data_IF_010947156264
#
_entry.id   IF_010947156264
#
_cell.length_a   1.000
_cell.length_b   1.000
_cell.length_c   1.000
_cell.angle_alpha   90.00
_cell.angle_beta   90.00
_cell.angle_gamma   90.00
#
_symmetry.space_group_name_H-M   'P 1'
#
loop_
_entity.id
_entity.type
_entity.pdbx_description
1 polymer ?
#
# COMPACT_ATOMS: atom_id res chain seq x y z
N UNK A 1 -25.56 -1.16 15.77
CA UNK A 1 -24.75 -0.82 14.78
C UNK A 1 -24.61 0.95 14.45
N UNK A 2 -23.37 1.13 14.82
CA UNK A 2 -23.01 2.70 14.85
C UNK A 2 -23.23 3.73 13.75
N UNK A 3 -23.27 2.79 12.43
CA UNK A 3 -23.52 3.68 10.90
C UNK A 3 -22.21 4.03 10.70
N UNK A 4 -20.96 3.81 11.41
CA UNK A 4 -19.50 3.91 10.61
C UNK A 4 -18.90 3.19 10.11
N UNK A 5 -18.57 3.61 8.68
CA UNK A 5 -17.42 2.31 8.41
C UNK A 5 -15.66 3.09 8.02
N UNK A 6 -15.08 2.48 8.36
CA UNK A 6 -13.68 3.04 7.99
C UNK A 6 -13.41 2.80 6.37
N UNK A 7 -13.50 3.30 5.42
CA UNK A 7 -12.73 3.14 4.08
C UNK A 7 -11.45 4.05 3.38
N UNK A 8 -10.48 3.03 2.91
CA UNK A 8 -9.43 2.95 2.32
C UNK A 8 -9.47 4.54 1.32
N UNK A 9 -9.11 5.41 1.45
CA UNK A 9 -8.89 6.76 0.46
C UNK A 9 -7.86 7.01 0.05
N UNK A 10 -7.38 7.03 -1.01
CA UNK A 10 -6.23 7.54 -1.66
C UNK A 10 -6.01 8.94 -2.03
N UNK A 11 -5.03 9.63 -1.04
CA UNK A 11 -4.99 10.59 -1.41
C UNK A 11 -3.39 10.80 -2.16
N UNK A 12 -3.91 11.85 -4.05
CA UNK A 12 -2.99 12.00 -4.57
C UNK A 12 -1.88 12.91 -4.55
N UNK A 13 -2.12 13.55 -3.23
CA UNK A 13 -0.90 14.89 -2.97
C UNK A 13 -0.11 14.27 -2.14
N UNK A 14 -0.30 13.03 -1.31
CA UNK A 14 0.72 12.69 -0.73
C UNK A 14 1.16 11.36 -1.02
N UNK A 15 -0.10 10.62 -2.14
CA UNK A 15 0.16 9.52 -2.47
C UNK A 15 -0.08 8.58 -1.87
N UNK A 16 -0.60 8.87 -0.24
CA UNK A 16 -0.93 7.69 0.65
C UNK A 16 -2.28 7.14 0.78
N UNK A 17 -2.72 6.35 0.73
CA UNK A 17 -3.61 5.81 1.44
C UNK A 17 -3.97 5.70 2.97
N UNK A 18 -4.95 6.78 3.35
CA UNK A 18 -5.23 6.36 5.09
C UNK A 18 -6.91 6.32 5.18
N UNK A 19 -7.05 5.67 6.24
CA UNK A 19 -8.96 5.06 6.80
C UNK A 19 -9.43 6.27 7.22
N UNK A 20 -10.50 7.01 6.17
CA UNK A 20 -11.02 7.44 6.84
C UNK A 20 -12.51 6.88 7.05
N UNK A 21 -12.82 7.48 8.85
CA UNK A 21 -14.29 7.28 9.32
C UNK A 21 -15.07 8.26 8.52
N UNK A 22 -16.25 7.33 7.86
CA UNK A 22 -17.09 8.10 7.17
C UNK A 22 -18.80 7.38 7.69
N UNK A 23 -19.59 7.63 7.76
CA UNK A 23 -20.71 7.21 7.44
C UNK A 23 -21.25 6.11 6.67
N UNK A 24 -21.95 4.78 6.81
CA UNK A 24 -22.21 4.00 6.12
C UNK A 24 -23.44 4.27 4.85
N UNK A 25 -23.39 3.66 3.83
CA UNK A 25 -24.77 4.13 2.88
C UNK A 25 -25.98 3.16 3.57
N UNK A 26 -26.97 3.90 2.49
CA UNK A 26 -28.49 2.93 3.52
C UNK A 26 -28.58 1.05 2.73
N UNK A 27 -28.07 0.70 1.60
CA UNK A 27 -27.68 -0.13 1.11
C UNK A 27 -26.31 -1.39 2.25
N UNK A 28 -25.30 -0.30 2.54
CA UNK A 28 -24.70 -1.11 3.44
C UNK A 28 -25.20 -1.13 5.03
N UNK A 29 -26.01 -0.07 5.11
CA UNK A 29 -27.06 -0.40 6.59
C UNK A 29 -27.82 -1.65 6.46
N UNK A 30 -28.57 -1.89 5.42
CA UNK A 30 -29.31 -3.00 5.75
C UNK A 30 -28.85 -4.07 5.53
N UNK A 31 -27.42 -4.39 4.74
CA UNK A 31 -26.79 -5.37 4.49
C UNK A 31 -26.26 -5.99 5.62
N UNK A 32 -25.94 -4.97 6.63
CA UNK A 32 -25.44 -5.22 7.81
C UNK A 32 -26.36 -5.43 9.06
N UNK A 33 -27.47 -5.24 8.57
CA UNK A 33 -28.81 -5.78 9.35
C UNK A 33 -29.04 -7.33 9.03
N UNK A 34 -29.07 -7.49 7.73
CA UNK A 34 -29.55 -8.51 7.44
C UNK A 34 -28.57 -9.82 7.68
N UNK A 35 -27.44 -9.44 8.29
CA UNK A 35 -25.93 -10.50 9.09
C UNK A 35 -26.56 -10.89 10.38
N UNK A 36 -27.48 -10.21 11.08
CA UNK A 36 -28.11 -10.58 12.50
C UNK A 36 -29.48 -11.62 12.62
N UNK A 37 -30.00 -11.83 10.65
CA UNK A 37 -31.01 -12.25 10.71
C UNK A 37 -30.58 -13.78 10.27
N UNK A 38 -29.53 -13.82 9.63
CA UNK A 38 -28.88 -15.15 8.56
C UNK A 38 -28.71 -16.52 8.93
N UNK A 39 -29.30 -16.87 9.82
CA UNK A 39 -29.27 -18.51 10.42
C UNK A 39 -30.88 -18.27 11.50
N UNK A 40 -31.58 -17.89 11.74
CA UNK A 40 -32.21 -17.44 12.37
C UNK A 40 -32.95 -16.31 12.63
N UNK A 41 -34.12 -16.02 13.27
CA UNK A 41 -34.77 -14.30 13.08
C UNK A 41 -33.76 -13.07 14.40
N UNK A 42 -33.44 -12.36 14.13
CA UNK A 42 -32.50 -11.69 14.60
C UNK A 42 -32.79 -9.92 14.87
N UNK A 43 -32.16 -9.40 15.82
CA UNK A 43 -32.50 -7.95 16.22
C UNK A 43 -31.19 -7.20 15.84
N UNK A 44 -31.34 -6.00 14.84
CA UNK A 44 -30.43 -5.11 14.72
C UNK A 44 -31.00 -3.86 15.18
N UNK A 45 -30.16 -3.46 16.09
CA UNK A 45 -29.99 -2.13 16.57
C UNK A 45 -29.40 -0.78 15.64
N UNK A 46 -30.16 0.43 15.44
CA UNK A 46 -28.89 1.21 15.00
C UNK A 46 -29.37 2.44 15.68
N UNK A 47 -27.64 2.71 15.93
CA UNK A 47 -27.52 3.83 16.91
C UNK A 47 -27.84 5.31 16.24
N UNK A 48 -28.41 5.58 15.47
CA UNK A 48 -28.97 6.76 14.81
C UNK A 48 -30.55 6.91 14.39
N UNK A 49 -30.98 8.14 14.05
CA UNK A 49 -32.06 8.47 13.89
C UNK A 49 -32.57 7.89 12.73
N UNK A 50 -33.87 7.72 12.43
CA UNK A 50 -34.59 7.60 11.29
C UNK A 50 -34.21 9.06 10.27
N UNK A 51 -34.24 10.10 10.60
CA UNK A 51 -33.74 11.11 10.02
C UNK A 51 -32.88 11.17 9.26
N UNK A 52 -31.33 10.89 10.19
CA UNK A 52 -29.92 10.39 9.96
C UNK A 52 -29.95 9.08 9.08
N UNK A 53 -30.75 8.42 9.15
CA UNK A 53 -30.82 7.05 8.27
C UNK A 53 -31.39 7.59 6.59
N UNK A 54 -32.23 8.46 6.61
CA UNK A 54 -33.31 9.03 5.55
C UNK A 54 -32.16 9.85 4.39
N UNK A 55 -31.13 10.81 5.51
CA UNK A 55 -30.20 11.43 4.54
C UNK A 55 -28.82 10.31 4.61
N UNK A 56 -28.95 9.05 4.65
CA UNK A 56 -27.73 8.49 4.08
C UNK A 56 -27.53 8.19 2.70
N UNK A 57 -26.57 8.15 2.06
CA UNK A 57 -26.37 7.61 0.75
C UNK A 57 -27.07 6.42 0.07
N UNK A 58 -27.62 6.41 -0.74
CA UNK A 58 -28.64 5.29 -1.04
C UNK A 58 -27.32 4.09 -1.30
N UNK A 59 -26.29 4.37 -2.12
CA UNK A 59 -24.80 3.04 -2.38
C UNK A 59 -23.47 3.85 -1.74
N UNK A 60 -22.34 3.32 -1.54
CA UNK A 60 -21.36 3.46 -1.41
C UNK A 60 -20.72 3.91 -2.75
N UNK A 61 -19.68 4.39 -2.47
CA UNK A 61 -18.73 5.32 -3.41
C UNK A 61 -18.03 3.63 -3.88
N UNK A 62 -17.62 3.40 -5.60
CA UNK A 62 -17.28 2.48 -6.12
C UNK A 62 -16.04 3.09 -5.54
N UNK A 63 -14.96 1.58 -5.34
CA UNK A 63 -13.51 1.65 -5.13
C UNK A 63 -12.58 2.02 -5.78
N UNK A 64 -12.81 1.95 -7.04
CA UNK A 64 -12.50 2.11 -8.14
C UNK A 64 -12.28 3.68 -8.46
N UNK A 65 -12.82 4.70 -7.56
CA UNK A 65 -13.12 6.16 -7.54
C UNK A 65 -12.47 6.44 -6.35
N UNK A 66 -11.76 5.87 -5.36
CA UNK A 66 -11.07 5.93 -4.31
C UNK A 66 -9.59 5.53 -3.82
N UNK A 67 -9.78 4.39 -4.74
CA UNK A 67 -8.32 3.22 -4.86
C UNK A 67 -7.31 4.00 -5.60
N UNK A 68 -5.62 3.55 -4.53
CA UNK A 68 -4.59 3.87 -6.10
C UNK A 68 -4.54 2.91 -7.29
N UNK A 69 -4.36 3.40 -8.10
CA UNK A 69 -4.72 3.05 -9.49
C UNK A 69 -3.48 2.65 -9.76
N UNK A 70 -2.23 2.75 -9.26
CA UNK A 70 -0.89 2.35 -9.81
C UNK A 70 -0.54 0.53 -10.23
N UNK A 71 -0.99 0.27 -9.44
CA UNK A 71 -1.37 -1.26 -9.48
C UNK A 71 -2.13 -1.89 -10.78
N UNK A 72 -3.16 -0.61 -10.97
CA UNK A 72 -4.15 -1.30 -12.33
C UNK A 72 -3.60 -0.89 -13.64
N UNK A 73 -3.33 0.77 -13.45
CA UNK A 73 -2.35 1.24 -14.35
C UNK A 73 -0.72 0.06 -15.34
N UNK A 74 -0.37 -0.26 -14.82
CA UNK A 74 0.63 -1.49 -14.61
C UNK A 74 0.17 -2.91 -15.00
N UNK A 75 -0.78 -3.44 -14.62
CA UNK A 75 -1.76 -4.66 -15.13
C UNK A 75 -2.23 -3.96 -16.92
N UNK A 76 -3.06 -2.85 -16.91
CA UNK A 76 -3.47 -2.38 -18.24
C UNK A 76 -2.30 -2.44 -19.32
N UNK A 77 -1.38 -1.33 -18.46
CA UNK A 77 -0.30 -1.25 -19.76
C UNK A 77 0.79 -2.87 -20.33
N UNK A 78 0.78 -3.96 -19.00
CA UNK A 78 1.22 -5.09 -19.50
C UNK A 78 -0.12 -5.93 -20.30
N UNK A 79 -1.22 -5.39 -20.56
CA UNK A 79 -2.26 -5.86 -21.22
C UNK A 79 -2.31 -5.44 -22.46
N UNK A 80 -1.59 -4.29 -22.85
CA UNK A 80 -1.25 -3.43 -24.13
C UNK A 80 -2.61 -3.03 -24.28
N UNK A 81 -3.44 -2.53 -23.43
CA UNK A 81 -5.00 -1.93 -23.21
C UNK A 81 -5.37 -0.39 -22.86
N UNK A 82 -5.69 0.20 -23.13
CA UNK A 82 -6.07 1.33 -22.10
C UNK A 82 -7.26 1.58 -21.19
N UNK A 83 -8.09 2.30 -20.46
CA UNK A 83 -8.89 2.33 -19.80
C UNK A 83 -10.59 2.22 -20.77
N UNK A 84 -10.43 3.10 -22.17
CA UNK A 84 -11.25 3.22 -22.87
C UNK A 84 -11.65 2.16 -23.96
N UNK A 85 -10.69 1.02 -23.59
CA UNK A 85 -10.82 0.04 -24.58
C UNK A 85 -11.66 -1.27 -23.89
N UNK A 86 -12.04 -0.74 -22.49
CA UNK A 86 -12.34 -2.28 -21.81
C UNK A 86 -13.99 -1.56 -21.09
N UNK A 87 -14.76 -2.48 -20.82
CA UNK A 87 -16.03 -2.05 -20.36
C UNK A 87 -15.88 -2.02 -18.65
N UNK A 88 -16.11 -1.09 -18.18
CA UNK A 88 -16.22 -0.75 -16.51
C UNK A 88 -18.00 -0.35 -16.56
N UNK A 89 -17.85 -0.94 -14.84
CA UNK A 89 -19.02 -0.74 -13.97
C UNK A 89 -18.99 0.88 -13.68
N UNK A 90 -17.76 1.20 -13.16
CA UNK A 90 -17.79 2.88 -13.38
C UNK A 90 -15.66 2.95 -13.06
N UNK A 91 -15.92 3.68 -15.01
CA UNK A 91 -14.83 3.73 -15.36
C UNK A 91 -13.52 4.46 -14.06
N UNK A 92 -12.56 3.91 -14.11
CA UNK A 92 -11.65 4.85 -13.18
C UNK A 92 -11.25 6.22 -13.78
N UNK A 93 -11.22 7.04 -12.81
CA UNK A 93 -10.81 8.76 -12.97
C UNK A 93 -9.60 8.69 -13.59
N UNK A 94 -9.93 9.42 -14.80
CA UNK A 94 -9.01 9.73 -16.04
C UNK A 94 -7.62 10.60 -14.95
N UNK A 95 -7.67 11.58 -14.09
CA UNK A 95 -6.89 12.24 -13.43
C UNK A 95 -6.35 11.52 -12.66
N UNK A 96 -6.44 10.85 -12.30
CA UNK A 96 -5.81 9.27 -11.17
C UNK A 96 -5.24 8.39 -11.58
N UNK A 97 -5.64 8.05 -12.85
CA UNK A 97 -5.02 7.08 -13.99
C UNK A 97 -3.97 7.91 -14.48
N UNK A 98 -4.25 9.07 -14.70
CA UNK A 98 -2.90 9.79 -15.27
C UNK A 98 -1.69 9.81 -14.26
N UNK A 99 -1.81 10.12 -13.26
CA UNK A 99 -0.96 9.96 -12.08
C UNK A 99 -0.33 8.94 -11.68
N UNK A 100 -1.25 7.50 -12.00
CA UNK A 100 -0.82 6.53 -11.60
C UNK A 100 0.42 6.11 -12.56
N UNK A 101 0.11 6.67 -13.94
CA UNK A 101 1.04 6.54 -15.08
C UNK A 101 2.29 7.24 -15.04
N UNK A 102 2.48 8.42 -14.56
CA UNK A 102 3.32 8.90 -13.86
C UNK A 102 4.33 8.72 -12.84
N UNK A 103 3.64 7.97 -12.26
CA UNK A 103 4.31 7.46 -11.35
C UNK A 103 4.86 6.04 -11.24
N UNK A 104 4.20 5.57 -12.46
CA UNK A 104 5.51 4.16 -13.55
C UNK A 104 6.39 4.70 -14.42
N UNK A 105 6.27 5.78 -14.93
CA UNK A 105 7.13 5.97 -15.47
C UNK A 105 8.52 6.87 -14.50
N UNK A 106 8.13 6.86 -13.35
CA UNK A 106 9.08 7.76 -12.65
C UNK A 106 9.91 6.58 -12.06
N UNK A 107 9.51 5.13 -12.14
CA UNK A 107 9.50 3.95 -11.30
C UNK A 107 10.55 3.39 -12.32
N UNK A 108 9.86 3.97 -13.85
CA UNK A 108 10.84 3.12 -15.14
C UNK A 108 10.11 1.56 -15.41
N UNK A 109 8.99 1.78 -15.21
CA UNK A 109 8.09 0.62 -15.20
C UNK A 109 7.43 1.16 -16.94
N UNK A 110 7.48 2.20 -16.96
CA UNK A 110 6.53 2.73 -18.61
C UNK A 110 8.04 3.49 -19.14
N UNK A 111 8.09 3.32 -20.20
CA UNK A 111 8.84 4.58 -21.10
C UNK A 111 7.67 5.12 -22.16
N UNK A 112 6.55 6.22 -21.94
CA UNK A 112 5.84 6.75 -22.36
C UNK A 112 4.49 5.55 -22.40
N UNK A 113 3.88 4.96 -23.35
CA UNK A 113 2.51 4.00 -23.06
C UNK A 113 3.50 2.69 -23.21
N UNK A 114 4.60 2.84 -23.73
CA UNK A 114 4.61 1.24 -23.43
C UNK A 114 5.59 0.97 -22.00
N UNK A 115 5.16 -0.81 -22.00
CA UNK A 115 6.07 -1.33 -20.61
C UNK A 115 7.75 -1.75 -21.28
N UNK A 116 7.89 -1.36 -19.82
CA UNK A 116 10.06 -1.23 -19.89
C UNK A 116 9.73 -2.83 -19.42
N UNK A 117 11.18 -3.66 -19.80
CA UNK A 117 11.57 -5.14 -18.81
C UNK A 117 11.51 -4.77 -17.79
N UNK A 118 11.88 -3.59 -17.02
CA UNK A 118 11.17 -3.82 -16.02
C UNK A 118 10.47 -3.36 -15.28
N UNK A 119 9.05 -2.79 -15.78
CA UNK A 119 7.50 -2.76 -15.70
C UNK A 119 7.04 -4.46 -15.99
N UNK A 120 7.63 -4.73 -16.66
CA UNK A 120 7.22 -6.78 -16.53
C UNK A 120 7.75 -7.31 -15.63
N UNK A 121 8.53 -7.05 -14.96
CA UNK A 121 9.20 -7.86 -13.80
C UNK A 121 8.24 -6.94 -12.50
N UNK A 122 7.86 -5.75 -12.85
CA UNK A 122 7.43 -5.58 -11.59
C UNK A 122 5.98 -6.26 -11.42
N UNK A 123 5.26 -6.52 -12.79
CA UNK A 123 3.94 -6.94 -12.86
C UNK A 123 3.83 -8.14 -12.40
N UNK A 124 5.07 -9.17 -12.39
CA UNK A 124 5.10 -10.37 -11.99
C UNK A 124 5.19 -10.64 -10.70
N UNK A 125 5.27 -9.51 -10.07
CA UNK A 125 5.32 -9.64 -8.28
C UNK A 125 4.24 -9.19 -7.75
N UNK A 126 3.58 -10.11 -7.01
CA UNK A 126 2.20 -10.08 -6.21
C UNK A 126 2.53 -8.71 -5.24
N UNK A 127 3.12 -7.20 -5.40
CA UNK A 127 2.90 -6.35 -4.70
C UNK A 127 2.47 -4.96 -5.29
N UNK A 128 2.41 -3.95 -4.57
CA UNK A 128 2.27 -2.85 -5.27
C UNK A 128 3.21 -1.86 -5.91
N UNK A 129 3.26 -1.22 -7.21
CA UNK A 129 4.65 -1.22 -8.11
C UNK A 129 5.65 0.18 -7.73
N UNK A 130 5.32 0.61 -5.61
CA UNK A 130 6.40 0.84 -5.37
C UNK A 130 7.54 -0.14 -4.53
N UNK A 131 6.79 -1.08 -4.42
CA UNK A 131 7.05 -2.00 -3.68
C UNK A 131 7.92 -3.45 -4.70
N UNK A 132 7.37 -3.51 -5.20
CA UNK A 132 8.08 -4.08 -6.71
C UNK A 132 9.24 -3.72 -7.40
N UNK A 133 9.21 -2.09 -7.38
CA UNK A 133 10.12 -1.64 -7.66
C UNK A 133 12.00 -1.76 -6.93
N UNK A 134 11.19 -1.25 -5.22
CA UNK A 134 11.87 -1.71 -4.20
C UNK A 134 12.53 -2.86 -4.04
N UNK A 135 11.87 -3.92 -4.03
CA UNK A 135 12.25 -4.94 -4.11
C UNK A 135 13.35 -5.46 -5.25
N UNK A 136 12.97 -5.69 -6.62
CA UNK A 136 13.81 -5.50 -7.90
C UNK A 136 15.19 -4.70 -7.71
N UNK A 137 15.07 -2.93 -8.06
CA UNK A 137 16.39 -2.12 -7.34
C UNK A 137 17.01 -2.75 -6.05
N UNK A 138 16.78 -3.25 -4.85
CA UNK A 138 17.11 -3.85 -3.67
C UNK A 138 18.24 -5.62 -4.63
N UNK A 139 17.47 -5.97 -5.33
CA UNK A 139 18.05 -7.24 -5.67
C UNK A 139 19.29 -6.87 -6.64
N UNK A 140 19.05 -5.86 -7.56
CA UNK A 140 20.23 -5.19 -8.51
C UNK A 140 21.40 -4.41 -7.72
N UNK A 141 21.13 -3.92 -6.45
CA UNK A 141 22.18 -3.37 -6.08
C UNK A 141 23.07 -4.62 -4.66
N UNK A 142 22.30 -5.57 -4.77
CA UNK A 142 23.18 -6.89 -4.27
C UNK A 142 22.23 -6.55 -2.24
N UNK A 143 21.43 -5.63 -2.36
CA UNK A 143 20.44 -5.53 -0.62
C UNK A 143 18.81 -6.16 -0.78
N UNK A 144 18.97 -7.69 -1.55
CA UNK A 144 17.76 -7.94 -1.50
C UNK A 144 16.83 -8.24 0.32
N UNK A 145 17.75 -9.11 1.21
CA UNK A 145 17.39 -9.40 2.18
C UNK A 145 16.85 -7.95 3.30
N UNK A 146 17.78 -6.77 2.85
CA UNK A 146 16.76 -5.17 3.28
C UNK A 146 15.44 -5.16 2.73
N UNK A 147 15.98 -5.07 1.43
CA UNK A 147 14.52 -4.49 0.38
C UNK A 147 13.70 -5.42 1.24
N UNK A 148 13.65 -6.84 1.37
CA UNK A 148 12.28 -7.56 1.48
C UNK A 148 11.90 -6.85 3.16
N UNK A 149 12.81 -7.44 4.10
CA UNK A 149 12.07 -6.11 5.45
C UNK A 149 11.38 -5.03 5.44
N UNK A 150 12.28 -3.86 4.39
CA UNK A 150 11.25 -2.51 4.22
C UNK A 150 9.98 -2.82 3.57
N UNK A 151 10.00 -3.94 2.70
CA UNK A 151 8.92 -4.09 2.33
C UNK A 151 7.72 -4.59 2.71
N UNK A 152 8.40 -5.63 3.95
CA UNK A 152 6.98 -5.94 4.85
C UNK A 152 6.80 -4.96 5.59
N UNK A 153 7.96 -4.33 6.21
CA UNK A 153 7.36 -3.35 7.15
C UNK A 153 6.38 -2.41 6.45
N UNK A 154 6.26 -1.99 5.02
CA UNK A 154 6.04 -0.61 4.45
C UNK A 154 4.31 -1.67 4.35
N UNK A 155 4.53 -2.73 3.94
CA UNK A 155 2.90 -3.43 3.71
C UNK A 155 1.80 -3.99 5.10
N UNK A 156 2.72 -4.08 6.11
CA UNK A 156 1.98 -4.02 7.40
C UNK A 156 1.43 -3.28 8.54
N UNK A 157 0.45 -3.13 9.36
CA UNK A 157 0.57 -2.24 10.05
C UNK A 157 2.22 -1.89 10.82
N UNK A 158 2.12 -0.45 11.36
CA UNK A 158 3.00 -0.11 12.37
C UNK A 158 3.33 -1.24 13.63
N UNK A 159 4.28 -2.14 13.50
CA UNK A 159 4.91 -3.10 14.46
C UNK A 159 5.21 -2.54 16.07
N UNK A 160 5.69 -0.90 16.08
CA UNK A 160 5.95 -0.30 17.05
C UNK A 160 5.22 0.94 17.38
N UNK A 161 3.99 0.76 17.95
CA UNK A 161 2.95 1.71 18.38
C UNK A 161 3.44 2.80 19.07
N UNK A 162 3.47 3.93 19.02
CA UNK A 162 3.68 5.13 20.04
C UNK A 162 5.01 5.46 19.95
N UNK A 163 6.35 4.86 19.26
CA UNK A 163 7.28 5.70 18.79
C UNK A 163 7.95 6.09 17.65
N UNK A 164 8.33 7.02 17.63
CA UNK A 164 8.39 8.23 16.07
C UNK A 164 8.76 6.81 14.90
N UNK A 165 8.65 7.62 13.66
CA UNK A 165 8.73 7.18 12.53
C UNK A 165 9.85 6.41 12.12
N UNK A 166 11.10 6.66 12.80
CA UNK A 166 12.35 5.78 12.82
C UNK A 166 12.14 3.98 12.27
N UNK A 167 12.27 3.76 10.83
CA UNK A 167 12.39 2.66 10.67
C UNK A 167 13.31 1.80 10.88
N UNK A 168 14.68 2.40 11.37
CA UNK A 168 15.41 1.50 11.81
C UNK A 168 15.41 0.88 13.43
N UNK A 169 14.77 1.44 13.99
CA UNK A 169 13.89 0.56 14.87
C UNK A 169 13.27 -0.53 14.70
N UNK A 170 12.51 -0.44 13.51
CA UNK A 170 11.77 -1.41 13.14
C UNK A 170 12.23 -2.40 12.61
N UNK A 171 13.39 -2.27 11.50
CA UNK A 171 14.56 -3.35 11.60
C UNK A 171 15.08 -4.15 12.48
N UNK A 172 15.32 -3.37 13.51
CA UNK A 172 16.33 -4.07 14.89
C UNK A 172 15.21 -4.94 15.28
N UNK A 173 13.76 -4.74 15.58
CA UNK A 173 12.85 -5.26 15.69
C UNK A 173 12.81 -7.16 15.05
N UNK A 174 12.71 -6.95 13.44
CA UNK A 174 12.74 -7.75 12.68
C UNK A 174 13.79 -8.57 12.64
N UNK A 175 15.06 -8.13 12.69
CA UNK A 175 16.30 -8.46 12.61
C UNK A 175 16.61 -9.56 14.39
N UNK A 176 15.78 -8.98 15.46
CA UNK A 176 15.78 -9.67 16.06
C UNK A 176 16.95 -9.05 17.48
N UNK A 177 17.42 -8.00 17.18
CA UNK A 177 18.61 -7.13 17.69
C UNK A 177 17.82 -6.21 19.48
N UNK A 178 16.38 -5.86 18.70
CA UNK A 178 15.57 -5.51 19.84
C UNK A 178 14.30 -6.28 19.90
N UNK A 179 13.67 -6.23 21.56
CA UNK A 179 12.36 -6.83 21.94
C UNK A 179 11.71 -6.24 21.55
N UNK A 180 10.42 -6.69 21.28
CA UNK A 180 8.66 -6.17 20.95
C UNK A 180 7.89 -6.30 21.99
N UNK A 181 7.44 -5.25 22.44
CA UNK A 181 6.57 -4.90 23.88
C UNK A 181 5.56 -6.13 23.50
N UNK A 182 4.71 -6.74 24.68
CA UNK A 182 4.22 -8.05 24.90
C UNK A 182 3.02 -7.69 23.83
N UNK A 183 2.71 -6.58 23.19
CA UNK A 183 1.17 -6.57 22.35
C UNK A 183 2.11 -6.37 20.35
N UNK A 184 3.15 -6.46 20.13
CA UNK A 184 3.76 -6.54 19.11
C UNK A 184 3.73 -7.48 18.61
N UNK A 185 4.24 -8.74 19.01
CA UNK A 185 4.98 -9.76 18.83
C UNK A 185 4.09 -10.52 17.69
N UNK A 186 2.70 -10.15 17.23
CA UNK A 186 1.72 -11.15 16.14
C UNK A 186 2.25 -9.85 15.03
N UNK A 187 2.63 -8.50 14.66
CA UNK A 187 2.98 -7.52 13.91
C UNK A 187 4.34 -7.96 13.10
N UNK A 188 4.88 -8.33 14.31
CA UNK A 188 6.83 -8.86 14.08
C UNK A 188 6.58 -9.88 13.22
N UNK A 189 5.87 -11.37 13.43
CA UNK A 189 6.02 -12.49 12.60
C UNK A 189 5.07 -12.37 11.20
N UNK A 190 3.90 -11.52 11.50
CA UNK A 190 3.23 -11.46 9.62
C UNK A 190 4.59 -10.63 8.92
N UNK A 191 5.18 -9.69 9.72
CA UNK A 191 6.45 -8.75 8.44
C UNK A 191 7.71 -9.94 8.28
N UNK A 192 7.79 -10.71 8.97
CA UNK A 192 8.33 -11.78 8.81
C UNK A 192 8.03 -13.42 8.45
N UNK A 193 6.99 -13.17 7.93
CA UNK A 193 6.37 -13.80 7.17
C UNK A 193 6.52 -13.34 5.69
N UNK A 194 5.74 -12.09 5.65
CA UNK A 194 5.62 -11.75 4.09
C UNK A 194 7.41 -10.85 3.96
N UNK A 195 7.96 -10.71 4.32
CA UNK A 195 9.40 -10.66 4.46
C UNK A 195 9.81 -11.96 3.62
N UNK A 196 9.64 -13.29 4.06
CA UNK A 196 9.94 -14.58 3.79
C UNK A 196 9.71 -14.61 2.29
N UNK A 197 8.37 -14.37 2.08
CA UNK A 197 7.83 -14.26 1.19
C UNK A 197 8.13 -13.87 -0.34
N UNK A 198 8.98 -12.67 0.17
CA UNK A 198 9.03 -11.59 -1.01
C UNK A 198 10.66 -12.30 -1.03
N UNK A 199 11.11 -12.74 -0.28
CA UNK A 199 12.48 -13.15 -0.81
C UNK A 199 12.31 -14.19 -1.72
N UNK A 200 11.15 -15.43 -1.43
CA UNK A 200 10.69 -16.20 -2.02
C UNK A 200 10.53 -15.93 -3.84
N UNK A 201 10.13 -14.61 -4.01
CA UNK A 201 9.49 -14.28 -5.35
C UNK A 201 11.17 -13.81 -5.73
N UNK A 202 12.29 -13.51 -5.32
CA UNK A 202 13.44 -12.93 -5.57
C UNK A 202 14.70 -14.08 -6.16
N UNK A 203 14.16 -15.58 -6.00
CA UNK A 203 14.84 -16.30 -6.31
C UNK A 203 15.52 -16.31 -7.14
N UNK A 204 16.73 -16.40 -7.49
CA UNK A 204 17.11 -16.97 -8.97
C UNK A 204 18.44 -15.72 -9.95
N UNK A 205 18.66 -15.05 -8.92
CA UNK A 205 19.29 -13.63 -9.55
C UNK A 205 20.30 -13.19 -8.41
N UNK A 206 20.78 -13.89 -7.72
CA UNK A 206 21.28 -13.14 -6.12
C UNK A 206 22.88 -12.43 -7.10
N UNK A 207 22.55 -11.02 -7.41
CA UNK A 207 23.58 -10.49 -7.35
C UNK A 207 24.84 -10.32 -6.05
N UNK A 208 25.99 -10.36 -6.01
CA UNK A 208 26.68 -10.49 -4.28
C UNK A 208 26.52 -9.28 -3.96
N UNK A 209 26.44 -9.41 -2.79
CA UNK A 209 26.27 -8.40 -1.80
C UNK A 209 27.37 -7.21 -1.68
N UNK A 210 26.90 -6.35 -1.31
CA UNK A 210 27.08 -4.86 -1.29
C UNK A 210 28.27 -5.45 0.67
N UNK A 211 29.89 -4.42 -0.41
CA UNK A 211 30.90 -4.58 0.96
C UNK A 211 30.75 -4.06 2.36
N UNK A 212 29.29 -3.74 2.69
CA UNK A 212 28.64 -3.58 3.93
C UNK A 212 27.10 -3.12 3.77
N UNK A 213 26.37 -3.97 3.25
CA UNK A 213 24.97 -4.12 3.61
C UNK A 213 24.05 -3.73 4.99
N UNK A 214 24.91 -3.80 5.51
CA UNK A 214 24.49 -3.24 7.08
C UNK A 214 24.35 -1.57 7.00
N UNK A 215 25.00 -1.21 6.48
CA UNK A 215 25.36 0.49 6.11
C UNK A 215 24.00 1.21 6.32
N UNK A 216 24.13 2.23 7.89
CA UNK A 216 22.54 3.00 7.55
C UNK A 216 21.97 4.03 6.64
N UNK A 217 22.62 4.19 5.73
CA UNK A 217 22.58 4.98 4.35
C UNK A 217 21.61 4.09 3.14
N UNK A 218 21.91 2.80 3.39
CA UNK A 218 20.74 1.41 2.44
C UNK A 218 19.48 2.21 3.05
N UNK A 219 19.44 1.93 3.87
CA UNK A 219 17.77 1.99 4.22
C UNK A 219 16.45 3.51 3.42
N UNK A 220 17.75 4.72 3.79
CA UNK A 220 17.29 5.60 2.90
C UNK A 220 17.26 5.73 1.90
N UNK A 221 18.56 4.80 0.89
CA UNK A 221 18.75 4.56 -0.39
C UNK A 221 17.34 3.70 -1.24
N UNK A 222 17.32 2.67 -0.21
CA UNK A 222 16.07 1.65 -0.65
C UNK A 222 14.87 2.35 -0.85
N UNK A 223 14.08 3.18 0.55
CA UNK A 223 13.13 3.85 0.62
C UNK A 223 13.24 5.76 -0.41
N UNK A 224 14.26 5.77 -0.73
CA UNK A 224 14.30 6.92 -2.06
C UNK A 224 13.90 6.33 -3.57
N UNK A 225 14.15 4.81 -3.79
CA UNK A 225 13.48 4.27 -4.77
C UNK A 225 12.17 3.87 -4.99
N UNK A 226 11.33 3.43 -3.35
CA UNK A 226 10.36 3.24 -3.40
C UNK A 226 8.87 4.18 -3.80
N UNK A 227 10.15 5.68 -2.85
CA UNK A 227 9.68 7.18 -3.08
C UNK A 227 10.01 8.24 -3.57
N UNK A 228 10.09 8.10 -4.65
CA UNK A 228 11.31 8.75 -5.56
C UNK A 228 10.68 10.82 -5.24
N UNK A 229 9.22 10.56 -5.51
CA UNK A 229 7.89 11.40 -5.34
C UNK A 229 8.05 12.33 -4.06
N UNK A 230 8.72 11.79 -2.86
CA UNK A 230 8.83 12.08 -1.51
C UNK A 230 10.26 12.30 -0.97
N UNK A 231 11.23 12.52 -1.73
CA UNK A 231 12.41 12.84 -1.44
C UNK A 231 12.61 14.40 -1.02
N UNK A 232 12.78 14.85 0.23
CA UNK A 232 12.83 16.23 0.63
C UNK A 232 13.95 16.65 0.83
N UNK A 233 14.58 17.72 0.65
CA UNK A 233 15.72 17.95 1.22
C UNK A 233 15.20 19.64 2.32
N UNK A 234 16.17 19.14 3.46
CA UNK A 234 16.19 20.23 4.22
C UNK A 234 16.70 21.51 3.97
N UNK A 235 15.84 22.38 4.50
CA UNK A 235 16.43 23.83 3.45
C UNK A 235 17.42 24.50 4.93
N UNK A 236 17.32 24.63 6.28
CA UNK A 236 17.38 25.01 7.31
C UNK A 236 18.06 23.67 8.25
N UNK A 237 19.01 23.93 8.53
CA UNK A 237 19.53 22.44 9.85
C UNK A 237 18.87 22.92 11.24
N UNK A 238 17.60 22.55 11.64
CA UNK A 238 16.94 22.50 12.96
C UNK A 238 15.79 23.44 12.88
N UNK A 239 15.44 23.76 11.72
CA UNK A 239 13.76 24.09 11.22
C UNK A 239 13.18 22.75 11.22
N UNK A 240 11.92 22.91 11.72
CA UNK A 240 10.48 22.42 11.63
C UNK A 240 9.76 22.58 10.81
N UNK A 241 9.06 21.99 10.19
CA UNK A 241 8.06 22.06 8.81
C UNK A 241 7.14 22.80 9.49
#
# INVERSE_FOLDING_TARGET
DAGLARVPRFDPGSGMTRLDTQRISRASAAQRAGRAGRLEPGVCYRLWSEDQHAQLAAYGSAEILQADLAGLALQLARWGVTPEQLIWLDMPPSARYAQARQLLDRLGALHGAKLTPHGEAMAELPAHPRIAHLLLRGQDLGLADMACDIAALLGERDILRGVGADLHSRLALLSGESRAARGGQGGVQRAKQLARQYRGYLRGKARQPVADPDHPRWLGALLALAYPDRVAQQRKPGGAE
#
